data_IF_132579190073
#
_entry.id   IF_132579190073
#
_cell.length_a   1.000
_cell.length_b   1.000
_cell.length_c   1.000
_cell.angle_alpha   90.00
_cell.angle_beta   90.00
_cell.angle_gamma   90.00
#
_symmetry.space_group_name_H-M   'P 1'
#
loop_
_entity.id
_entity.type
_entity.pdbx_description
1 polymer ?
#
# COMPACT_ATOMS: atom_id res chain seq x y z
N UNK A 1 -11.20 8.79 -13.31
CA UNK A 1 -9.97 9.46 -13.33
C UNK A 1 -8.60 9.38 -13.97
N UNK A 2 -8.13 10.28 -15.64
CA UNK A 2 -6.72 10.12 -15.91
C UNK A 2 -6.01 10.78 -15.67
N UNK A 3 -4.63 10.25 -15.56
CA UNK A 3 -3.08 11.61 -15.34
C UNK A 3 -2.53 10.87 -16.23
N UNK A 4 -1.74 11.91 -17.12
CA UNK A 4 -1.04 11.97 -18.63
C UNK A 4 -0.15 13.05 -18.61
N UNK A 5 1.15 13.08 -19.04
CA UNK A 5 2.21 14.04 -19.04
C UNK A 5 1.41 14.61 -20.65
N UNK A 6 1.24 16.10 -20.42
CA UNK A 6 1.21 16.76 -21.20
C UNK A 6 1.85 18.01 -21.71
N UNK A 7 2.66 18.12 -22.94
CA UNK A 7 4.12 18.49 -22.67
C UNK A 7 4.90 18.51 -21.74
N UNK A 8 5.06 19.90 -21.15
CA UNK A 8 6.08 19.34 -19.92
C UNK A 8 5.26 19.60 -18.20
N UNK A 9 4.02 19.21 -18.51
CA UNK A 9 3.02 19.70 -17.23
C UNK A 9 2.54 18.03 -16.79
N UNK A 10 1.89 18.17 -16.08
CA UNK A 10 0.73 16.94 -15.65
C UNK A 10 -0.55 17.39 -16.08
N UNK A 11 -1.35 16.52 -16.74
CA UNK A 11 -2.55 16.68 -16.84
C UNK A 11 -3.79 15.90 -16.18
N UNK A 12 -4.89 16.44 -15.32
CA UNK A 12 -5.53 15.55 -14.54
C UNK A 12 -6.75 15.75 -15.19
N UNK A 13 -7.34 14.67 -15.58
CA UNK A 13 -8.90 14.38 -15.99
C UNK A 13 -10.24 14.14 -15.10
N UNK A 14 -10.45 14.66 -14.38
CA UNK A 14 -11.54 14.64 -13.69
C UNK A 14 -12.95 14.17 -14.26
N UNK A 15 -13.47 13.53 -14.15
CA UNK A 15 -14.53 13.09 -14.95
C UNK A 15 -16.11 13.91 -14.41
N UNK A 16 -16.96 14.60 -15.15
CA UNK A 16 -17.92 15.87 -15.20
C UNK A 16 -18.49 15.30 -13.85
N UNK A 17 -19.10 14.53 -13.76
CA UNK A 17 -19.76 14.24 -12.10
C UNK A 17 -18.75 14.76 -10.55
N UNK A 18 -17.58 14.23 -10.85
CA UNK A 18 -16.96 14.98 -10.16
C UNK A 18 -16.56 16.66 -10.02
N UNK A 19 -16.58 16.75 -11.08
CA UNK A 19 -16.04 18.66 -11.54
C UNK A 19 -17.21 19.19 -10.76
N UNK A 20 -18.97 18.97 -11.33
CA UNK A 20 -19.93 19.09 -10.88
C UNK A 20 -20.25 19.39 -9.45
N UNK A 21 -19.45 18.30 -8.68
CA UNK A 21 -19.88 18.08 -7.22
C UNK A 21 -19.04 18.51 -6.19
N UNK A 22 -17.95 18.99 -7.32
CA UNK A 22 -16.40 20.07 -6.81
C UNK A 22 -16.60 21.28 -6.91
N UNK A 23 -17.79 21.60 -7.80
CA UNK A 23 -18.18 23.03 -8.03
C UNK A 23 -16.68 23.42 -8.99
N UNK A 24 -16.33 22.79 -9.65
CA UNK A 24 -14.61 23.13 -10.68
C UNK A 24 -14.83 23.75 -11.56
N UNK A 25 -14.59 24.58 -11.94
CA UNK A 25 -14.71 25.22 -13.63
C UNK A 25 -13.63 25.30 -14.01
N UNK A 26 -13.78 25.88 -15.51
CA UNK A 26 -12.40 26.03 -16.66
C UNK A 26 -11.93 27.32 -16.39
N UNK A 27 -10.84 27.13 -16.08
CA UNK A 27 -9.94 28.47 -15.50
C UNK A 27 -9.81 28.66 -13.90
N UNK A 28 -9.86 27.57 -13.45
CA UNK A 28 -9.91 27.62 -11.87
C UNK A 28 -8.21 27.50 -11.33
N UNK A 29 -7.86 27.86 -10.46
CA UNK A 29 -6.16 27.91 -10.37
C UNK A 29 -5.61 27.32 -9.07
N UNK A 30 -5.13 26.20 -8.92
CA UNK A 30 -5.27 25.46 -8.19
C UNK A 30 -3.79 25.32 -7.92
N UNK A 31 -3.00 24.84 -6.44
CA UNK A 31 -1.96 24.53 -6.30
C UNK A 31 -1.70 23.47 -5.43
N UNK A 32 -0.41 22.66 -5.60
CA UNK A 32 -0.60 21.65 -5.25
C UNK A 32 -0.24 21.75 -3.86
N UNK A 33 -0.06 20.79 -2.43
CA UNK A 33 0.64 20.22 -1.57
C UNK A 33 0.64 19.44 -1.61
N UNK A 34 2.45 18.78 -0.87
CA UNK A 34 2.09 17.28 -0.61
C UNK A 34 1.95 17.05 0.92
N UNK A 35 1.30 16.58 1.32
CA UNK A 35 0.60 16.06 3.08
C UNK A 35 1.42 15.46 3.42
N UNK A 36 1.84 14.17 2.90
CA UNK A 36 2.43 12.91 2.97
C UNK A 36 3.29 12.45 1.85
N UNK A 37 4.32 12.09 2.00
CA UNK A 37 5.21 11.82 0.98
C UNK A 37 4.29 10.58 -0.36
N UNK A 38 4.20 10.82 -1.08
CA UNK A 38 2.79 10.80 -1.96
C UNK A 38 1.52 10.55 -2.02
N UNK A 39 1.04 11.69 -0.83
CA UNK A 39 -0.72 12.00 -0.66
C UNK A 39 -0.07 13.76 -1.30
N UNK A 40 -0.59 13.64 -2.04
CA UNK A 40 -1.28 15.46 -2.61
C UNK A 40 -2.38 15.75 -2.70
N UNK A 41 -2.49 16.74 -2.05
CA UNK A 41 -3.77 17.94 -1.91
C UNK A 41 -3.81 18.98 -2.87
N UNK A 42 -4.75 19.12 -3.50
CA UNK A 42 -5.29 20.58 -4.18
C UNK A 42 -5.96 21.19 -3.78
N UNK A 43 -5.44 22.68 -3.19
CA UNK A 43 -6.82 24.19 -2.94
C UNK A 43 -6.33 24.44 -3.85
N UNK A 44 -7.64 25.05 -4.27
CA UNK A 44 -7.89 26.22 -5.03
C UNK A 44 -7.46 27.51 -4.47
N UNK A 45 -6.27 28.27 -5.27
CA UNK A 45 -6.19 29.85 -5.07
C UNK A 45 -6.85 30.64 -4.23
N UNK A 46 -7.85 30.86 -4.95
CA UNK A 46 -9.28 31.88 -4.40
C UNK A 46 -9.51 31.43 -2.86
N UNK A 47 -9.32 30.07 -2.99
CA UNK A 47 -9.77 29.84 -1.27
C UNK A 47 -8.56 29.48 -0.21
N UNK A 48 -7.44 29.99 -1.02
CA UNK A 48 -6.59 29.84 -0.28
C UNK A 48 -6.00 31.22 0.19
N UNK A 49 -6.20 32.18 -0.28
CA UNK A 49 -5.82 33.58 -0.09
C UNK A 49 -7.08 33.89 1.68
N UNK A 50 -7.77 33.59 1.19
CA UNK A 50 -8.98 33.58 2.53
C UNK A 50 -8.72 33.01 3.73
N UNK A 51 -8.38 31.79 3.68
CA UNK A 51 -7.87 30.84 4.71
C UNK A 51 -6.39 31.20 5.55
N UNK A 52 -5.50 31.63 4.45
CA UNK A 52 -4.16 32.24 4.92
C UNK A 52 -4.58 32.83 5.77
N UNK A 53 -5.18 34.36 4.94
CA UNK A 53 -5.37 35.67 6.06
C UNK A 53 -6.26 35.05 7.69
N UNK A 54 -7.06 34.06 7.58
CA UNK A 54 -7.61 33.16 8.57
C UNK A 54 -7.08 32.10 10.19
N UNK A 55 -5.66 32.03 9.35
CA UNK A 55 -4.51 30.93 9.96
C UNK A 55 -4.60 29.62 10.48
N UNK A 56 -6.15 29.36 9.42
CA UNK A 56 -6.84 27.86 9.59
C UNK A 56 -6.06 26.99 8.48
N UNK A 57 -4.90 27.73 7.58
CA UNK A 57 -4.25 26.52 6.99
C UNK A 57 -2.75 25.75 7.92
N UNK A 58 -2.82 26.92 9.02
CA UNK A 58 -1.77 26.30 9.65
C UNK A 58 -2.17 24.81 10.64
N UNK A 59 -3.60 25.40 11.13
CA UNK A 59 -4.10 24.33 12.11
C UNK A 59 -4.54 23.20 10.98
N UNK A 60 -4.93 23.00 9.69
CA UNK A 60 -5.16 21.92 8.96
C UNK A 60 -3.93 20.72 8.89
N UNK A 61 -2.96 21.83 8.91
CA UNK A 61 -1.95 21.21 8.01
C UNK A 61 -1.47 20.56 9.97
N UNK A 62 -1.51 21.14 10.70
CA UNK A 62 -1.37 21.02 11.93
C UNK A 62 -1.92 19.44 12.75
N UNK A 63 -3.31 19.90 12.16
CA UNK A 63 -4.08 18.40 12.54
C UNK A 63 -4.08 17.39 11.69
N UNK A 64 -3.39 17.23 10.97
CA UNK A 64 -2.65 16.03 9.71
C UNK A 64 -1.58 15.52 10.48
N UNK A 65 -0.57 16.95 10.54
CA UNK A 65 0.82 17.15 10.97
C UNK A 65 1.08 16.53 12.63
N UNK A 66 0.25 16.74 13.49
CA UNK A 66 0.30 16.58 15.10
C UNK A 66 -0.01 14.71 15.19
N UNK A 67 0.44 14.39 14.75
CA UNK A 67 0.79 12.80 15.48
C UNK A 67 2.43 12.85 15.46
N UNK A 68 3.09 13.52 15.00
CA UNK A 68 4.39 13.37 14.92
C UNK A 68 5.38 14.99 15.20
N UNK A 69 6.43 15.12 16.31
CA UNK A 69 7.02 15.46 17.24
C UNK A 69 7.65 16.98 16.97
N UNK A 70 7.66 17.79 17.68
CA UNK A 70 7.78 19.62 17.47
C UNK A 70 9.97 19.41 17.53
N UNK A 71 10.70 18.77 16.15
CA UNK A 71 11.80 19.79 16.41
C UNK A 71 11.74 19.53 14.32
N UNK A 72 11.93 21.13 13.68
CA UNK A 72 12.50 21.11 12.47
C UNK A 72 13.24 22.20 11.92
N UNK A 73 14.34 21.76 12.91
CA UNK A 73 15.68 23.20 12.20
C UNK A 73 15.30 22.73 10.19
N UNK A 74 15.47 24.13 9.43
CA UNK A 74 15.65 23.94 7.82
C UNK A 74 16.53 22.66 7.15
N UNK A 75 15.32 22.17 6.87
CA UNK A 75 15.77 20.86 6.19
C UNK A 75 16.19 21.48 4.47
N UNK A 76 17.78 21.36 4.31
CA UNK A 76 18.08 21.29 3.10
C UNK A 76 17.95 19.77 2.51
N UNK A 77 18.05 19.65 1.11
CA UNK A 77 17.60 18.40 0.62
C UNK A 77 19.23 17.35 1.11
N UNK A 78 19.03 16.43 2.33
CA UNK A 78 19.72 15.72 2.95
C UNK A 78 19.67 14.12 2.60
N UNK A 79 20.41 13.37 2.34
CA UNK A 79 20.31 11.89 2.51
C UNK A 79 18.92 11.89 3.30
N UNK A 80 18.30 10.44 2.88
CA UNK A 80 17.32 9.42 4.05
C UNK A 80 18.47 8.77 4.17
N UNK A 81 18.36 9.05 4.67
CA UNK A 81 19.27 8.25 6.22
C UNK A 81 19.00 6.52 6.35
N UNK A 82 19.09 5.41 5.52
CA UNK A 82 18.68 3.79 5.13
C UNK A 82 18.02 3.74 6.58
N UNK A 83 18.44 4.09 8.07
CA UNK A 83 18.25 3.33 9.08
C UNK A 83 16.73 3.38 9.43
N UNK A 84 16.49 4.59 8.87
CA UNK A 84 14.80 5.21 9.54
C UNK A 84 13.14 4.04 8.43
N UNK A 85 13.56 3.94 8.18
CA UNK A 85 13.17 3.21 7.21
C UNK A 85 12.96 1.35 7.11
N UNK A 86 14.23 0.90 7.45
CA UNK A 86 14.11 -0.10 7.81
C UNK A 86 13.11 -0.33 9.14
N UNK A 87 13.18 0.29 10.18
CA UNK A 87 12.56 0.14 11.57
C UNK A 87 10.88 0.15 10.98
N UNK A 88 10.36 0.96 9.62
CA UNK A 88 8.69 0.85 9.46
C UNK A 88 8.95 -0.69 8.77
N UNK A 89 9.30 -1.39 7.92
CA UNK A 89 8.83 -2.63 7.53
C UNK A 89 9.25 -3.53 8.29
N UNK A 90 9.88 -3.36 9.37
CA UNK A 90 9.85 -4.75 10.31
C UNK A 90 8.52 -4.50 11.34
N UNK A 91 8.66 -3.80 11.48
CA UNK A 91 6.58 -3.11 12.61
C UNK A 91 6.01 -3.59 11.65
N UNK A 92 6.06 -3.09 10.68
CA UNK A 92 4.49 -3.84 9.54
C UNK A 92 4.52 -5.03 9.37
N UNK A 93 5.57 -5.73 9.29
CA UNK A 93 5.61 -7.30 9.05
C UNK A 93 5.45 -7.95 10.88
N UNK A 94 6.26 -7.23 11.90
CA UNK A 94 5.75 -7.63 13.11
C UNK A 94 4.02 -8.08 13.47
N UNK A 95 3.45 -6.86 12.98
CA UNK A 95 2.42 -6.47 13.81
C UNK A 95 1.46 -7.06 12.19
N UNK A 96 1.23 -7.00 11.34
CA UNK A 96 0.25 -7.60 10.14
C UNK A 96 0.82 -8.85 9.39
N UNK A 97 1.84 -9.45 10.16
CA UNK A 97 1.87 -10.88 9.62
C UNK A 97 2.23 -10.81 8.09
N UNK A 98 2.30 -9.87 7.39
CA UNK A 98 2.73 -9.83 5.58
C UNK A 98 2.96 -8.49 4.99
N UNK A 99 3.42 -8.25 4.14
CA UNK A 99 3.57 -7.05 2.96
C UNK A 99 3.43 -7.25 1.70
N UNK A 100 3.03 -6.21 1.19
CA UNK A 100 3.20 -6.30 -0.43
C UNK A 100 3.47 -4.96 -0.73
N UNK A 101 4.82 -5.26 -1.77
CA UNK A 101 5.34 -4.44 -2.80
C UNK A 101 5.23 -4.26 -4.27
N UNK A 102 4.89 -3.42 -4.49
CA UNK A 102 4.81 -3.04 -5.83
C UNK A 102 5.60 -2.87 -7.12
N UNK A 103 6.71 -2.36 -6.33
CA UNK A 103 8.19 -2.18 -7.17
C UNK A 103 9.26 -3.10 -6.80
N UNK A 104 10.48 -3.72 -7.46
CA UNK A 104 11.25 -4.31 -7.43
C UNK A 104 12.58 -3.66 -6.66
N UNK A 105 12.72 -2.76 -7.06
CA UNK A 105 14.06 -1.56 -6.17
C UNK A 105 13.58 -1.53 -4.66
N UNK A 106 12.08 -1.59 -4.20
CA UNK A 106 11.82 -1.85 -2.82
C UNK A 106 11.57 -3.25 -2.25
N UNK A 107 11.28 -4.03 -3.45
CA UNK A 107 11.90 -5.64 -2.86
C UNK A 107 13.15 -6.20 -2.80
N UNK A 108 13.65 -5.56 -3.53
CA UNK A 108 15.45 -5.78 -3.71
C UNK A 108 15.88 -5.11 -2.21
N UNK A 109 15.77 -3.85 -1.97
CA UNK A 109 15.93 -3.30 -0.74
C UNK A 109 15.53 -4.35 0.86
N UNK A 110 14.09 -5.04 0.47
CA UNK A 110 13.38 -5.27 1.96
C UNK A 110 13.77 -6.82 1.86
N UNK A 111 14.32 -7.67 0.91
CA UNK A 111 14.94 -9.00 0.78
C UNK A 111 16.20 -8.67 1.53
N UNK A 112 17.32 -7.44 1.18
CA UNK A 112 18.71 -7.26 1.88
C UNK A 112 18.54 -7.32 2.88
N UNK A 113 17.35 -6.37 3.69
CA UNK A 113 17.05 -6.34 4.88
C UNK A 113 16.19 -7.48 6.05
N UNK A 114 15.53 -7.99 4.95
CA UNK A 114 15.22 -9.60 5.95
C UNK A 114 16.04 -10.83 5.56
N UNK A 115 17.35 -10.39 5.09
CA UNK A 115 18.25 -11.88 4.60
C UNK A 115 18.73 -12.82 5.53
N UNK A 116 18.82 -12.30 6.99
CA UNK A 116 18.91 -13.47 8.54
C UNK A 116 17.78 -14.21 8.21
N UNK A 117 16.01 -13.42 8.18
CA UNK A 117 15.07 -13.52 8.56
C UNK A 117 14.55 -14.80 7.53
N UNK A 118 14.96 -14.77 6.18
CA UNK A 118 14.76 -15.53 5.10
C UNK A 118 15.48 -16.52 5.06
N UNK A 119 17.08 -16.44 5.79
CA UNK A 119 17.83 -17.55 6.17
C UNK A 119 17.62 -18.48 7.09
N UNK A 120 16.48 -18.10 8.01
CA UNK A 120 16.22 -18.61 9.30
C UNK A 120 15.23 -19.71 8.61
N UNK A 121 14.73 -19.23 7.66
CA UNK A 121 13.15 -19.39 7.42
C UNK A 121 11.78 -18.63 8.25
N UNK A 122 12.12 -17.81 8.84
CA UNK A 122 11.42 -16.86 9.63
C UNK A 122 10.34 -15.90 9.09
N UNK A 123 10.57 -15.69 7.44
CA UNK A 123 10.28 -14.79 6.67
C UNK A 123 10.33 -15.24 4.93
N UNK A 124 9.04 -15.97 4.28
CA UNK A 124 9.12 -16.17 2.82
C UNK A 124 8.73 -15.16 2.22
N UNK A 125 9.17 -14.93 0.98
CA UNK A 125 8.46 -13.59 0.11
C UNK A 125 8.59 -14.79 -1.35
N UNK A 126 7.50 -14.10 -2.20
CA UNK A 126 7.07 -14.51 -3.66
C UNK A 126 7.01 -13.83 -4.69
N UNK A 127 7.55 -13.32 -5.89
CA UNK A 127 6.95 -12.79 -6.76
C UNK A 127 5.93 -13.01 -7.41
N UNK A 128 4.77 -12.57 -7.53
CA UNK A 128 3.38 -12.85 -7.81
C UNK A 128 3.53 -12.65 -9.32
N UNK A 129 2.81 -13.17 -10.34
CA UNK A 129 2.45 -13.37 -11.34
C UNK A 129 1.75 -11.57 -12.20
N UNK A 130 1.08 -11.20 -11.22
CA UNK A 130 0.84 -9.33 -11.37
C UNK A 130 2.19 -8.78 -11.26
N UNK A 131 3.47 -9.02 -11.06
CA UNK A 131 5.13 -8.27 -10.92
C UNK A 131 4.91 -7.71 -9.22
N UNK A 132 3.58 -8.12 -8.26
CA UNK A 132 4.12 -7.81 -6.92
C UNK A 132 4.59 -8.90 -6.06
N UNK A 133 5.30 -8.62 -5.10
CA UNK A 133 6.15 -9.39 -4.21
C UNK A 133 5.23 -9.47 -3.10
N UNK A 134 5.74 -10.56 -1.82
CA UNK A 134 4.36 -10.68 -1.65
C UNK A 134 5.59 -11.22 -0.48
N UNK A 135 5.71 -10.71 0.70
CA UNK A 135 6.22 -11.20 2.10
C UNK A 135 5.62 -11.38 3.04
N UNK A 136 5.82 -12.77 3.80
CA UNK A 136 4.68 -12.74 4.86
C UNK A 136 5.57 -13.48 6.11
N UNK A 137 5.61 -13.07 7.12
CA UNK A 137 6.11 -13.85 8.42
C UNK A 137 5.41 -15.25 8.46
N UNK A 138 6.46 -16.36 8.87
CA UNK A 138 6.07 -17.66 9.01
C UNK A 138 5.38 -18.16 10.10
N UNK A 139 4.80 -17.39 11.61
CA UNK A 139 3.99 -17.67 12.34
C UNK A 139 2.60 -17.23 11.65
N UNK A 140 2.68 -16.19 10.89
CA UNK A 140 1.37 -15.80 10.52
C UNK A 140 1.01 -16.84 9.06
N UNK A 141 1.74 -17.22 8.12
CA UNK A 141 1.75 -18.44 6.97
C UNK A 141 1.07 -19.52 7.74
N UNK A 142 1.67 -20.08 8.45
CA UNK A 142 0.99 -21.12 9.24
C UNK A 142 -0.31 -21.27 10.04
N UNK A 143 -0.76 -19.83 10.80
CA UNK A 143 -1.68 -20.07 11.33
C UNK A 143 -2.87 -19.47 9.78
N UNK A 144 -2.48 -18.78 8.96
CA UNK A 144 -3.57 -18.74 7.99
C UNK A 144 -3.57 -19.54 7.10
N UNK A 145 -2.88 -19.98 6.47
CA UNK A 145 -2.85 -21.32 5.70
C UNK A 145 -3.85 -22.44 5.92
N UNK A 146 -3.44 -22.79 7.53
CA UNK A 146 -4.52 -23.75 8.32
C UNK A 146 -5.83 -23.83 8.32
N UNK A 147 -6.67 -22.42 8.20
CA UNK A 147 -7.34 -21.58 7.55
C UNK A 147 -8.16 -21.90 6.27
N UNK A 148 -7.35 -21.62 5.59
CA UNK A 148 -7.21 -21.53 3.87
C UNK A 148 -7.16 -23.02 3.61
N UNK A 149 -7.23 -23.69 3.55
CA UNK A 149 -6.66 -25.33 3.48
C UNK A 149 -8.27 -26.11 3.89
N UNK A 150 -8.75 -25.37 5.27
CA UNK A 150 -10.05 -26.02 5.28
C UNK A 150 -11.00 -25.16 4.59
N UNK A 151 -11.00 -24.62 4.68
CA UNK A 151 -12.45 -23.49 3.68
C UNK A 151 -11.62 -24.58 1.68
N UNK A 152 -10.88 -24.32 1.44
CA UNK A 152 -10.48 -25.15 0.04
C UNK A 152 -10.79 -26.47 -0.43
N UNK A 153 -10.95 -27.05 1.34
CA UNK A 153 -10.93 -28.99 1.05
C UNK A 153 -12.29 -28.93 1.08
N UNK A 154 -13.54 -27.81 0.70
CA UNK A 154 -14.94 -27.90 0.63
C UNK A 154 -15.18 -27.97 -0.47
N UNK A 155 -14.38 -27.30 -1.65
CA UNK A 155 -14.73 -26.86 -2.72
C UNK A 155 -13.88 -25.17 -3.56
N UNK A 156 -13.59 -25.36 -4.37
CA UNK A 156 -13.00 -24.48 -5.12
C UNK A 156 -13.53 -22.76 -4.53
N UNK A 157 -13.02 -21.48 -4.56
CA UNK A 157 -13.34 -20.63 -3.81
C UNK A 157 -12.47 -19.36 -4.28
N UNK A 158 -12.88 -18.12 -4.42
CA UNK A 158 -12.38 -16.75 -4.57
C UNK A 158 -11.87 -16.24 -3.42
N UNK A 159 -10.81 -15.62 -3.60
CA UNK A 159 -9.85 -14.85 -2.16
C UNK A 159 -10.95 -13.64 -1.42
N UNK A 160 -12.05 -13.83 -2.02
CA UNK A 160 -13.62 -12.78 -1.13
C UNK A 160 -13.71 -14.27 -0.52
N UNK A 161 -14.46 -14.71 -1.13
CA UNK A 161 -14.91 -16.33 -0.42
C UNK A 161 -13.81 -16.58 1.07
N UNK A 162 -12.85 -17.06 0.52
CA UNK A 162 -11.46 -17.45 1.39
C UNK A 162 -11.39 -16.53 2.77
N UNK A 163 -11.79 -15.36 2.32
CA UNK A 163 -11.31 -14.39 3.38
C UNK A 163 -12.55 -14.01 4.39
N UNK A 164 -13.62 -14.09 3.84
CA UNK A 164 -15.00 -14.15 4.62
C UNK A 164 -14.54 -15.61 5.85
N UNK A 165 -14.72 -16.71 5.01
CA UNK A 165 -14.31 -17.57 5.69
C UNK A 165 -13.36 -17.89 6.82
N UNK A 166 -11.99 -17.49 6.38
CA UNK A 166 -10.89 -17.20 7.28
C UNK A 166 -11.18 -16.01 8.61
N UNK A 167 -12.26 -15.26 8.06
CA UNK A 167 -12.36 -14.00 9.11
C UNK A 167 -10.91 -13.15 9.01
N UNK A 168 -10.57 -12.93 7.68
CA UNK A 168 -8.90 -12.55 7.46
C UNK A 168 -9.23 -11.28 6.44
N UNK A 169 -8.54 -10.34 6.41
CA UNK A 169 -8.53 -9.45 5.07
C UNK A 169 -8.17 -10.04 3.72
N UNK A 170 -8.85 -9.57 2.71
CA UNK A 170 -8.83 -10.43 1.71
C UNK A 170 -7.51 -10.34 1.10
N UNK A 171 -6.07 -8.97 1.49
CA UNK A 171 -5.25 -8.99 1.17
C UNK A 171 -4.23 -9.68 1.31
N UNK A 172 -4.43 -10.22 2.58
CA UNK A 172 -3.64 -10.81 3.90
C UNK A 172 -3.71 -12.54 3.24
N UNK A 173 -4.74 -12.77 2.99
CA UNK A 173 -5.36 -14.19 2.06
C UNK A 173 -4.89 -14.30 0.71
N UNK A 174 -4.87 -13.12 0.21
CA UNK A 174 -3.69 -13.17 -0.96
C UNK A 174 -2.75 -13.08 -1.37
N UNK A 175 -1.56 -12.80 -0.02
CA UNK A 175 -0.39 -13.12 -0.02
C UNK A 175 -0.33 -14.61 0.65
N UNK A 176 -0.39 -15.31 1.23
CA UNK A 176 -0.79 -16.34 2.02
C UNK A 176 -0.64 -17.33 0.30
N UNK A 177 -1.81 -16.87 -0.09
CA UNK A 177 -2.44 -17.75 -1.26
C UNK A 177 -1.21 -17.79 -2.51
N UNK A 178 -0.67 -16.24 -2.88
CA UNK A 178 0.94 -16.79 -3.36
C UNK A 178 1.95 -17.74 -3.13
N UNK A 179 2.01 -17.51 -1.96
CA UNK A 179 2.99 -18.55 -1.19
C UNK A 179 2.66 -19.84 -1.25
N UNK A 180 1.62 -20.29 -1.14
CA UNK A 180 0.67 -21.68 -1.35
C UNK A 180 0.98 -21.93 -2.63
N UNK A 181 0.69 -21.16 -3.75
CA UNK A 181 0.96 -21.70 -4.89
C UNK A 181 2.18 -22.20 -5.61
N UNK A 182 3.03 -21.63 -5.15
CA UNK A 182 4.38 -21.57 -5.05
C UNK A 182 5.05 -22.81 -4.68
N UNK A 183 4.75 -23.27 -3.29
CA UNK A 183 4.69 -24.40 -2.75
C UNK A 183 4.30 -25.15 -4.00
N UNK A 184 3.25 -25.41 -4.80
CA UNK A 184 2.48 -26.58 -4.98
C UNK A 184 1.11 -26.35 -4.32
N UNK A 185 0.98 -26.20 -3.10
CA UNK A 185 -0.03 -27.09 -2.30
C UNK A 185 -1.45 -26.80 -3.12
N UNK A 186 -2.07 -25.79 -3.38
CA UNK A 186 -2.96 -25.17 -4.56
C UNK A 186 -2.16 -24.80 -6.00
N UNK A 187 -3.48 -24.68 -6.82
CA UNK A 187 -3.71 -23.99 -8.03
C UNK A 187 -4.85 -23.16 -8.29
N UNK A 188 -4.38 -21.96 -9.56
CA UNK A 188 -5.29 -21.17 -9.11
C UNK A 188 -5.83 -21.57 -10.88
N UNK A 189 -7.35 -22.24 -10.63
CA UNK A 189 -8.16 -22.79 -11.61
C UNK A 189 -8.39 -21.74 -13.07
N UNK A 190 -8.65 -20.59 -12.19
CA UNK A 190 -9.56 -19.24 -13.27
C UNK A 190 -8.79 -18.38 -12.71
N UNK A 191 -8.83 -17.29 -13.23
CA UNK A 191 -8.51 -16.16 -12.14
C UNK A 191 -9.35 -15.67 -10.87
N UNK A 192 -8.40 -15.48 -10.07
CA UNK A 192 -9.08 -15.27 -8.83
C UNK A 192 -9.65 -16.50 -8.66
N UNK A 193 -9.49 -17.73 -8.64
CA UNK A 193 -10.11 -18.65 -8.25
C UNK A 193 -9.44 -19.95 -7.95
N UNK A 194 -9.60 -20.79 -6.62
CA UNK A 194 -8.17 -21.26 -6.18
C UNK A 194 -8.87 -22.92 -5.42
N UNK A 195 -7.89 -23.65 -5.70
CA UNK A 195 -8.47 -24.95 -5.14
C UNK A 195 -6.62 -25.74 -4.96
N UNK A 196 -7.21 -26.91 -3.54
CA UNK A 196 -5.56 -27.59 -3.25
C UNK A 196 -5.80 -28.35 -4.86
N UNK A 197 -4.38 -28.69 -4.78
CA UNK A 197 -3.80 -29.57 -5.74
C UNK A 197 -4.20 -31.20 -5.21
N UNK A 198 -4.82 -31.80 -5.99
CA UNK A 198 -5.09 -33.34 -5.10
C UNK A 198 -3.62 -34.27 -5.78
#
# INVERSE_FOLDING_TARGET
MKLFKYGEGLAIVLPESLRKRMGLKEGDEFEFFELEPGVFILYSKENLNERVKKGVFSDLVKKLSLQDSPNRQAIRPNAYSRETVERNEKKVLDSGGYLIIDNEAEAKRISTAFEKEIKNGDVRGVRGFDKRYYIVSMPFYSALSSKIRAVLATAPCTSREISEAASESEVACLAVLQLMKEDGELIEKKKGFFSLVK
#
